data_IF_863102017057
#
_entry.id   IF_863102017057
#
_cell.length_a   1.000
_cell.length_b   1.000
_cell.length_c   1.000
_cell.angle_alpha   90.00
_cell.angle_beta   90.00
_cell.angle_gamma   90.00
#
_symmetry.space_group_name_H-M   'P 1'
#
loop_
_entity.id
_entity.type
_entity.pdbx_description
1 polymer ?
#
# COMPACT_ATOMS: atom_id res chain seq x y z
N UNK A 1 26.60 -4.43 7.79
CA UNK A 1 25.02 -4.64 7.21
C UNK A 1 24.42 -3.41 7.37
N UNK A 2 23.54 -3.46 5.70
CA UNK A 2 22.81 -2.74 5.56
C UNK A 2 21.37 -2.71 6.21
N UNK A 3 21.06 -3.53 6.36
CA UNK A 3 19.68 -3.66 7.65
C UNK A 3 19.68 -3.38 8.76
N UNK A 4 21.17 -3.78 9.43
CA UNK A 4 21.26 -3.23 10.88
C UNK A 4 21.58 -1.25 10.73
N UNK A 5 21.94 -0.99 9.76
CA UNK A 5 22.28 0.65 9.76
C UNK A 5 20.93 1.45 9.65
N UNK A 6 19.95 0.46 8.78
CA UNK A 6 19.01 0.95 8.70
C UNK A 6 17.87 0.85 10.08
N UNK A 7 17.89 -0.20 10.87
CA UNK A 7 17.23 -0.15 12.26
C UNK A 7 18.00 0.38 12.85
N UNK A 8 19.09 1.40 13.14
CA UNK A 8 19.63 2.36 14.14
C UNK A 8 19.34 3.13 13.38
N UNK A 9 19.55 3.83 12.07
CA UNK A 9 18.40 4.89 11.87
C UNK A 9 17.23 5.13 12.28
N UNK A 10 16.09 3.73 12.09
CA UNK A 10 14.93 4.24 12.73
C UNK A 10 14.78 4.25 14.14
N UNK A 11 15.65 4.00 15.05
CA UNK A 11 15.49 4.31 15.85
C UNK A 11 15.60 5.20 16.34
N UNK A 12 16.26 6.03 15.96
CA UNK A 12 16.90 7.29 16.21
C UNK A 12 15.58 8.32 15.65
N UNK A 13 15.27 7.88 14.36
CA UNK A 13 14.27 8.94 14.27
C UNK A 13 12.85 8.38 14.91
N UNK A 14 12.64 7.45 15.25
CA UNK A 14 11.17 7.22 15.71
C UNK A 14 10.99 6.13 14.63
N UNK A 15 11.02 5.29 13.74
CA UNK A 15 10.61 5.09 12.60
C UNK A 15 10.61 3.18 13.00
N UNK A 16 11.27 2.88 13.96
CA UNK A 16 11.06 1.44 14.62
C UNK A 16 9.67 1.57 15.21
N UNK A 17 8.89 2.61 15.95
CA UNK A 17 7.54 2.34 16.55
C UNK A 17 6.61 2.07 15.46
N UNK A 18 7.32 1.83 13.55
CA UNK A 18 6.07 1.11 12.91
C UNK A 18 5.85 2.23 11.63
N UNK A 19 6.44 2.50 10.63
CA UNK A 19 5.54 3.33 9.74
C UNK A 19 3.75 3.07 9.52
N UNK A 20 3.23 4.20 10.30
CA UNK A 20 1.52 3.76 9.62
C UNK A 20 1.22 3.57 8.29
N UNK A 21 0.14 2.67 7.79
CA UNK A 21 -0.29 2.13 6.78
C UNK A 21 -1.47 2.34 6.54
N UNK A 22 -2.08 3.11 4.97
CA UNK A 22 -3.20 2.34 4.75
C UNK A 22 -3.13 2.12 3.15
N UNK A 23 -4.35 1.04 3.27
CA UNK A 23 -4.37 0.07 1.79
C UNK A 23 -5.53 1.21 1.22
N UNK A 24 -5.39 1.62 -0.03
CA UNK A 24 -6.71 2.04 -0.37
C UNK A 24 -7.25 1.03 -1.87
N UNK A 25 -8.19 0.12 -2.06
CA UNK A 25 -8.17 -1.05 -2.80
C UNK A 25 -8.46 -2.08 -2.15
N UNK A 26 -9.82 -2.73 -1.64
CA UNK A 26 -9.75 -4.19 -0.90
C UNK A 26 -10.03 -5.35 -1.46
N UNK A 27 -9.59 -5.32 -3.11
CA UNK A 27 -10.49 -6.43 -3.94
C UNK A 27 -9.01 -7.37 -3.47
N UNK A 28 -8.61 -8.58 -4.43
CA UNK A 28 -8.01 -9.94 -4.23
C UNK A 28 -6.70 -8.90 -3.92
N UNK A 29 -5.80 -8.36 -4.75
CA UNK A 29 -4.85 -8.19 -4.20
C UNK A 29 -4.43 -7.55 -2.58
N UNK A 30 -5.55 -6.41 -2.55
CA UNK A 30 -5.51 -5.43 -1.04
C UNK A 30 -6.11 -6.13 -0.40
N UNK A 31 -6.61 -7.19 -0.29
CA UNK A 31 -7.43 -8.24 0.45
C UNK A 31 -6.05 -9.07 1.17
N UNK A 32 -5.63 -9.21 0.19
CA UNK A 32 -4.53 -10.71 0.39
C UNK A 32 -3.18 -9.63 1.16
N UNK A 33 -2.60 -8.43 1.22
CA UNK A 33 -2.10 -7.68 1.67
C UNK A 33 -2.39 -7.61 2.96
N UNK A 34 -3.11 -7.09 3.10
CA UNK A 34 -3.87 -6.86 4.60
C UNK A 34 -3.99 -7.92 5.35
N UNK A 35 -4.22 -9.07 4.83
CA UNK A 35 -3.99 -10.01 5.58
C UNK A 35 -2.95 -10.84 6.41
N UNK A 36 -1.81 -10.52 5.10
CA UNK A 36 -0.39 -10.69 5.70
C UNK A 36 -0.09 -10.04 6.45
N UNK A 37 0.77 -10.91 7.61
CA UNK A 37 1.86 -10.60 8.91
C UNK A 37 2.58 -9.79 8.67
N UNK A 38 3.27 -10.17 7.41
CA UNK A 38 4.77 -9.66 7.17
C UNK A 38 4.58 -7.81 7.06
N UNK A 39 3.57 -7.42 7.07
CA UNK A 39 3.76 -5.95 7.87
C UNK A 39 4.21 -5.56 9.00
N UNK A 40 3.58 -6.39 10.06
CA UNK A 40 3.63 -5.75 11.09
C UNK A 40 5.28 -6.38 11.79
N UNK A 41 5.39 -7.85 11.41
CA UNK A 41 6.79 -8.18 11.31
C UNK A 41 7.88 -7.40 11.15
N UNK A 42 7.98 -6.17 10.18
CA UNK A 42 8.61 -5.70 9.29
C UNK A 42 8.56 -4.04 10.13
N UNK A 43 7.83 -3.88 11.00
CA UNK A 43 7.52 -2.93 11.67
C UNK A 43 6.58 -1.47 10.83
N UNK A 44 5.54 -1.80 9.78
CA UNK A 44 4.28 -1.32 9.62
C UNK A 44 3.27 -1.99 10.12
N UNK A 45 2.99 -0.80 10.27
CA UNK A 45 1.27 -0.70 11.06
C UNK A 45 0.52 -0.69 10.45
N UNK A 46 -0.45 -1.58 9.46
CA UNK A 46 -1.81 -0.96 9.14
C UNK A 46 -2.65 -0.47 9.80
N UNK A 47 -3.18 0.66 9.21
CA UNK A 47 -4.02 1.35 10.18
C UNK A 47 -5.42 1.45 9.93
N UNK A 48 -5.83 1.41 8.24
CA UNK A 48 -6.98 1.82 7.72
C UNK A 48 -7.04 0.70 6.33
N UNK A 49 -8.38 0.54 5.77
CA UNK A 49 -8.22 -0.30 4.87
C UNK A 49 -9.74 0.44 4.09
N UNK A 50 -9.58 0.66 2.70
CA UNK A 50 -10.87 2.17 1.92
C UNK A 50 -10.80 1.32 0.48
N UNK A 51 -12.53 0.93 0.50
CA UNK A 51 -12.46 0.84 -0.97
C UNK A 51 -14.12 1.21 -1.46
N UNK A 52 -14.33 1.05 -2.61
CA UNK A 52 -15.63 1.56 -3.14
C UNK A 52 -16.93 0.73 -3.47
N UNK A 53 -16.62 -0.53 -3.13
CA UNK A 53 -17.16 -1.37 -3.22
C UNK A 53 -18.18 -1.70 -1.77
N UNK A 54 -19.91 -1.49 -2.56
CA UNK A 54 -20.56 -1.29 -0.82
C UNK A 54 -20.67 -2.48 -0.75
N UNK A 55 -20.13 -4.12 -1.52
CA UNK A 55 -20.20 -5.13 -0.77
C UNK A 55 -18.89 -5.48 0.12
N UNK A 56 -18.07 -4.90 -0.03
CA UNK A 56 -16.82 -5.03 0.87
C UNK A 56 -16.34 -4.39 1.90
N UNK A 57 -16.81 -2.78 1.91
CA UNK A 57 -16.94 -1.88 2.69
C UNK A 57 -18.10 -2.42 4.00
N UNK A 58 -17.27 -2.47 5.35
CA UNK A 58 -17.64 -3.06 6.77
C UNK A 58 -17.09 -4.22 6.90
N UNK A 59 -16.66 -5.02 5.87
CA UNK A 59 -16.20 -5.96 6.35
C UNK A 59 -14.92 -5.80 7.07
N UNK A 60 -14.29 -7.36 7.77
CA UNK A 60 -12.99 -6.62 8.42
C UNK A 60 -12.26 -7.85 7.39
N UNK A 61 -10.74 -7.12 7.57
CA UNK A 61 -9.39 -7.69 7.06
C UNK A 61 -8.74 -7.70 8.13
N UNK A 62 -8.23 -8.66 8.48
CA UNK A 62 -7.57 -8.70 9.65
C UNK A 62 -7.47 -7.91 10.92
N UNK A 63 -9.03 -8.06 11.37
CA UNK A 63 -9.53 -6.63 12.52
C UNK A 63 -9.61 -5.68 11.77
N UNK A 64 -9.40 -5.10 10.95
CA UNK A 64 -9.61 -3.75 10.73
C UNK A 64 -10.91 -3.79 9.40
N UNK A 65 -11.50 -2.80 10.00
CA UNK A 65 -13.08 -3.04 9.37
C UNK A 65 -12.72 -1.93 8.09
N UNK A 66 -13.20 -2.13 6.75
CA UNK A 66 -13.05 -1.75 5.36
C UNK A 66 -13.96 -0.74 5.45
N UNK A 67 -13.57 0.62 5.37
CA UNK A 67 -14.50 2.19 4.98
C UNK A 67 -14.74 2.19 3.71
N UNK A 68 -15.26 3.13 3.47
CA UNK A 68 -15.39 3.83 2.20
C UNK A 68 -14.71 4.98 2.10
N UNK A 69 -13.69 4.89 0.23
CA UNK A 69 -12.84 5.56 0.02
C UNK A 69 -13.46 7.33 0.03
N UNK A 70 -14.68 7.57 0.27
CA UNK A 70 -15.32 8.63 0.48
C UNK A 70 -14.48 9.08 1.79
N UNK A 71 -14.22 8.30 3.04
CA UNK A 71 -13.64 8.94 4.41
C UNK A 71 -12.08 8.81 4.51
N UNK A 72 -11.85 8.64 3.05
CA UNK A 72 -10.57 8.46 2.98
C UNK A 72 -9.46 10.05 3.96
N UNK A 73 -9.66 10.97 2.77
CA UNK A 73 -9.42 12.27 3.67
C UNK A 73 -9.87 12.86 4.95
N UNK A 74 -11.34 12.16 5.44
CA UNK A 74 -11.39 12.37 7.17
C UNK A 74 -10.28 11.70 7.84
N UNK A 75 -10.34 10.62 7.36
CA UNK A 75 -9.55 9.34 8.49
C UNK A 75 -7.67 10.14 8.02
N UNK A 76 -7.64 10.87 7.19
CA UNK A 76 -6.12 11.25 6.77
C UNK A 76 -5.65 12.78 7.91
N UNK A 77 -6.87 13.51 7.64
CA UNK A 77 -6.80 14.69 8.45
C UNK A 77 -7.18 13.85 10.11
N UNK A 78 -7.36 13.45 10.84
CA UNK A 78 -7.26 12.75 11.90
C UNK A 78 -6.25 11.61 12.70
N UNK A 79 -5.35 10.93 11.41
CA UNK A 79 -4.53 9.89 11.94
C UNK A 79 -3.53 10.48 10.81
N UNK A 80 -2.14 10.32 11.43
CA UNK A 80 -0.60 10.43 10.99
C UNK A 80 -0.70 9.10 10.20
N UNK A 81 -0.40 9.27 8.55
CA UNK A 81 -0.38 8.09 7.89
C UNK A 81 1.03 8.35 6.77
N UNK A 82 2.04 7.83 7.36
CA UNK A 82 3.40 7.61 6.44
C UNK A 82 2.79 6.61 5.15
N UNK A 83 2.26 5.93 4.96
CA UNK A 83 2.62 5.44 3.45
C UNK A 83 1.43 4.70 3.45
N UNK A 84 1.16 5.41 1.83
CA UNK A 84 -0.10 4.19 1.32
C UNK A 84 -0.19 3.49 0.08
N UNK A 85 -0.65 2.73 0.33
CA UNK A 85 -0.57 1.24 -1.14
C UNK A 85 -1.98 1.02 -1.63
N UNK A 86 -1.72 1.51 -2.51
CA UNK A 86 -2.48 1.31 -3.80
C UNK A 86 -2.80 0.56 -5.33
N UNK A 87 -3.77 -0.13 -4.41
CA UNK A 87 -4.25 -1.35 -5.42
C UNK A 87 -5.57 -1.28 -5.76
N UNK A 88 -5.55 0.73 -6.09
CA UNK A 88 -7.01 1.10 -7.15
C UNK A 88 -7.37 0.65 -8.69
N UNK A 89 -7.95 0.23 -9.46
CA UNK A 89 -8.17 0.60 -10.78
C UNK A 89 -7.23 1.71 -11.41
N UNK A 90 -6.57 1.46 -12.55
CA UNK A 90 -5.98 2.71 -13.40
C UNK A 90 -6.39 4.18 -13.36
N UNK A 91 -7.78 3.70 -14.11
CA UNK A 91 -8.37 5.13 -13.88
C UNK A 91 -8.68 5.82 -12.46
N UNK A 92 -8.34 5.07 -11.32
CA UNK A 92 -8.36 6.03 -9.93
C UNK A 92 -7.48 6.17 -9.18
N UNK A 93 -6.34 5.47 -10.00
CA UNK A 93 -4.97 5.55 -9.70
C UNK A 93 -4.37 7.34 -9.22
N UNK A 94 -4.15 7.97 -9.71
CA UNK A 94 -4.13 9.02 -9.65
C UNK A 94 -4.58 10.12 -8.52
N UNK A 95 -5.98 10.01 -8.70
CA UNK A 95 -6.35 10.68 -8.21
C UNK A 95 -6.26 10.38 -6.54
N UNK A 96 -6.35 9.55 -6.43
CA UNK A 96 -6.26 8.66 -4.96
C UNK A 96 -4.78 8.69 -4.71
N UNK A 97 -3.52 9.00 -5.69
CA UNK A 97 -2.44 9.05 -5.35
C UNK A 97 -2.50 10.64 -4.27
N UNK A 98 -3.00 11.61 -5.47
CA UNK A 98 -3.17 13.16 -5.33
C UNK A 98 -3.85 13.12 -3.48
N UNK A 99 -4.58 12.75 -3.41
CA UNK A 99 -5.29 12.71 -2.12
C UNK A 99 -4.66 12.03 -0.93
N UNK A 100 -3.19 11.24 -1.25
CA UNK A 100 -3.10 10.74 0.12
C UNK A 100 -1.63 11.86 0.15
N UNK A 101 -0.86 12.25 -1.01
CA UNK A 101 0.41 13.15 -1.11
C UNK A 101 -0.05 14.45 -0.39
N UNK A 102 -1.25 15.03 -0.66
CA UNK A 102 -2.24 16.27 -0.34
C UNK A 102 -2.40 16.52 1.22
N UNK A 103 -2.37 14.93 1.76
CA UNK A 103 -2.96 14.93 3.00
C UNK A 103 -1.71 14.09 3.99
N UNK A 104 -0.49 14.84 3.57
CA UNK A 104 0.76 14.29 4.12
C UNK A 104 1.42 13.08 3.94
N UNK A 105 0.49 12.26 3.46
CA UNK A 105 1.84 10.47 3.05
C UNK A 105 2.74 11.05 2.40
N UNK A 106 3.70 10.16 3.04
CA UNK A 106 4.98 10.64 2.25
C UNK A 106 5.65 9.68 1.30
N UNK A 107 5.20 8.17 1.74
CA UNK A 107 5.33 7.35 0.47
C UNK A 107 4.30 6.48 0.03
N UNK A 108 4.42 5.98 -1.06
CA UNK A 108 3.53 5.44 -1.71
C UNK A 108 4.12 4.09 -2.48
N UNK A 109 2.92 3.34 -2.10
CA UNK A 109 3.68 1.75 -2.96
C UNK A 109 2.46 1.42 -3.78
N UNK A 110 2.96 1.37 -5.33
CA UNK A 110 1.60 1.55 -6.23
C UNK A 110 1.83 0.05 -6.94
N UNK A 111 0.71 -0.30 -6.99
CA UNK A 111 0.27 -1.94 -7.81
C UNK A 111 -0.10 -1.42 -8.67
N UNK A 112 -0.29 -0.42 -9.41
CA UNK A 112 -1.73 -0.16 -10.22
C UNK A 112 -0.58 -0.14 -11.61
N UNK A 113 -1.08 -0.21 -13.09
CA UNK A 113 -0.43 -0.56 -14.60
C UNK A 113 0.39 0.77 -14.71
N UNK A 114 0.01 2.02 -14.08
CA UNK A 114 0.04 3.44 -14.05
C UNK A 114 1.42 4.04 -13.68
N UNK A 115 2.22 4.12 -14.09
CA UNK A 115 3.39 4.70 -13.05
C UNK A 115 2.86 5.72 -12.61
N UNK A 116 3.55 6.22 -11.47
CA UNK A 116 3.23 7.34 -10.73
C UNK A 116 4.56 7.88 -10.18
N UNK A 117 4.68 9.38 -10.41
CA UNK A 117 5.58 10.34 -10.22
C UNK A 117 5.65 11.41 -10.13
N UNK A 118 5.92 12.07 -8.70
CA UNK A 118 5.69 13.13 -7.94
C UNK A 118 6.50 13.79 -7.86
N UNK A 119 6.65 15.36 -8.04
CA UNK A 119 8.07 16.12 -8.15
C UNK A 119 8.44 16.73 -6.77
N UNK A 120 7.34 16.20 -5.84
CA UNK A 120 7.49 16.68 -4.62
C UNK A 120 8.51 15.55 -3.11
N UNK A 121 8.81 15.76 -2.24
CA UNK A 121 9.64 15.08 -1.73
C UNK A 121 8.62 13.72 -1.17
N UNK A 122 8.26 12.87 -1.70
CA UNK A 122 7.45 11.86 -1.96
C UNK A 122 8.03 10.75 -2.35
N UNK A 123 8.21 9.33 -1.98
CA UNK A 123 8.77 8.46 -2.15
C UNK A 123 7.83 7.45 -2.76
N UNK A 124 7.94 7.30 -4.38
CA UNK A 124 7.00 5.88 -4.82
C UNK A 124 8.10 5.15 -5.74
N UNK A 125 7.36 3.61 -5.03
CA UNK A 125 7.75 2.86 -5.61
C UNK A 125 6.43 1.99 -6.12
N UNK A 126 7.00 1.43 -7.81
CA UNK A 126 5.93 1.34 -8.93
C UNK A 126 6.47 -0.37 -8.92
N UNK A 127 5.17 -1.05 -8.34
CA UNK A 127 5.26 -2.65 -8.76
C UNK A 127 4.89 -2.80 -9.81
N UNK A 128 5.61 -3.81 -10.66
CA UNK A 128 4.60 -4.27 -11.85
C UNK A 128 4.52 -5.87 -11.49
N UNK A 129 3.59 -6.05 -11.29
CA UNK A 129 3.13 -7.24 -10.58
C UNK A 129 3.15 -8.60 -12.16
N UNK A 130 2.81 -7.70 -13.01
CA UNK A 130 2.72 -8.61 -14.08
C UNK A 130 3.61 -9.12 -14.80
N UNK A 131 4.99 -8.49 -14.78
CA UNK A 131 6.55 -9.10 -15.24
C UNK A 131 6.56 -10.43 -14.58
N UNK A 132 7.31 -10.47 -13.34
CA UNK A 132 7.08 -11.89 -12.51
C UNK A 132 6.37 -12.76 -13.04
N UNK A 133 4.85 -12.75 -13.19
CA UNK A 133 3.96 -13.41 -13.52
C UNK A 133 4.09 -13.86 -14.82
N UNK A 134 4.03 -12.65 -15.82
CA UNK A 134 4.41 -13.37 -17.17
C UNK A 134 5.43 -14.35 -17.36
N UNK A 135 6.57 -13.93 -16.37
CA UNK A 135 8.06 -14.47 -16.53
C UNK A 135 7.86 -16.48 -16.17
N UNK A 136 6.88 -16.35 -15.41
CA UNK A 136 6.83 -17.26 -14.46
C UNK A 136 6.08 -18.09 -15.59
N UNK A 137 5.01 -17.56 -16.19
CA UNK A 137 4.32 -18.63 -16.71
C UNK A 137 5.08 -19.20 -18.09
N UNK A 138 5.90 -18.32 -18.89
CA UNK A 138 6.96 -18.54 -20.03
C UNK A 138 7.80 -19.95 -19.20
N UNK A 139 7.97 -20.14 -18.30
CA UNK A 139 8.93 -20.98 -17.49
C UNK A 139 8.29 -21.91 -17.63
N UNK A 140 6.76 -22.03 -17.29
CA UNK A 140 5.93 -22.91 -17.18
C UNK A 140 6.06 -24.11 -18.44
N UNK A 141 5.88 -23.31 -19.65
CA UNK A 141 5.23 -23.81 -20.38
C UNK A 141 6.57 -24.37 -21.16
N UNK A 142 7.48 -23.80 -21.09
CA UNK A 142 9.04 -24.67 -20.85
C UNK A 142 9.36 -25.60 -20.92
N UNK A 143 8.91 -26.12 -19.19
CA UNK A 143 9.31 -26.94 -19.01
C UNK A 143 7.94 -28.32 -19.36
N UNK A 144 6.99 -27.78 -20.12
CA UNK A 144 5.74 -28.76 -20.49
C UNK A 144 6.56 -29.64 -22.03
N UNK A 145 7.40 -28.71 -22.47
CA UNK A 145 8.07 -28.95 -23.67
C UNK A 145 9.71 -30.02 -23.35
#
# INVERSE_FOLDING_TARGET
NVEHLYNEIGDILGLNDGDTTVIVGAGNLGRALASHDTFEKRGFKLVGIFDNDINIIGTKINGIEVMSIDKLEEFLNSHRVDIGILTVPKAAVMETAEKLVNCGVKGLMNFSYTELKFDKDVAVENVHLSDPLMTLSYKIKQNQN
#
